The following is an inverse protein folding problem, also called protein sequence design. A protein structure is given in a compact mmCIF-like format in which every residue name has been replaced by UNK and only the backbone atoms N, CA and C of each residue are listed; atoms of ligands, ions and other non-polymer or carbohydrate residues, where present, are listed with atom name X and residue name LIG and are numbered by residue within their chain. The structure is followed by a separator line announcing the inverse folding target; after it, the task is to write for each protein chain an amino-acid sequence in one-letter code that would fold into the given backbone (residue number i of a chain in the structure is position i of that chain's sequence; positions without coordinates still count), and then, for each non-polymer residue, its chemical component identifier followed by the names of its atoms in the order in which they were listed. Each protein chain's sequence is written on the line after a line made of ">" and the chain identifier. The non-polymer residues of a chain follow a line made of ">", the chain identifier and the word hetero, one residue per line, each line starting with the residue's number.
data_IF_584617561664
#
_entry.id   IF_584617561664
#
_cell.length_a   1.000
_cell.length_b   1.000
_cell.length_c   1.000
_cell.angle_alpha   90.00
_cell.angle_beta   90.00
_cell.angle_gamma   90.00
#
_symmetry.space_group_name_H-M   'P 1'
#
loop_
_entity.id
_entity.type
_entity.pdbx_description
1 polymer ?
#
# COMPACT_ATOMS: atom_id res chain seq x y z
N UNK A 1 -18.08 -48.71 -0.08
CA UNK A 1 -17.71 -47.73 -1.33
C UNK A 1 -18.66 -46.65 -0.73
N UNK A 2 -17.64 -45.67 -0.39
CA UNK A 2 -17.35 -44.00 -0.25
C UNK A 2 -16.38 -43.36 -0.73
N UNK A 3 -15.51 -43.20 -1.82
CA UNK A 3 -14.48 -42.54 -1.70
C UNK A 3 -14.53 -41.29 -1.62
N UNK A 4 -14.64 -40.57 -0.59
CA UNK A 4 -13.80 -39.26 -0.35
C UNK A 4 -12.73 -38.66 -1.44
N UNK A 5 -13.33 -38.33 -2.66
CA UNK A 5 -11.93 -38.12 -3.17
C UNK A 5 -11.91 -36.81 -3.28
N UNK A 6 -10.70 -36.69 -1.95
CA UNK A 6 -9.64 -35.39 -1.42
C UNK A 6 -8.59 -34.83 -2.71
N UNK A 7 -9.40 -34.02 -3.64
CA UNK A 7 -8.85 -33.02 -4.46
C UNK A 7 -7.87 -31.73 -3.60
N UNK A 8 -6.70 -32.33 -2.90
CA UNK A 8 -5.84 -31.27 -2.56
C UNK A 8 -5.45 -30.87 -3.97
N UNK A 9 -6.11 -29.50 -4.29
CA UNK A 9 -5.34 -28.60 -5.11
C UNK A 9 -4.10 -27.75 -4.30
N UNK A 10 -3.28 -27.63 -5.12
CA UNK A 10 -2.15 -27.02 -5.03
C UNK A 10 -2.33 -25.69 -4.70
N UNK A 11 -2.05 -25.36 -3.33
CA UNK A 11 -1.97 -23.91 -2.57
C UNK A 11 -0.70 -23.83 -2.77
N UNK A 12 0.18 -22.81 -3.70
CA UNK A 12 0.83 -22.25 -3.82
C UNK A 12 1.71 -21.10 -2.48
N UNK A 13 2.28 -21.24 -2.05
CA UNK A 13 2.91 -20.13 -0.93
C UNK A 13 2.84 -19.15 -0.54
N UNK A 14 1.37 -18.50 0.41
CA UNK A 14 0.88 -17.84 0.56
C UNK A 14 1.28 -17.07 1.83
N UNK A 15 1.42 -15.21 1.49
CA UNK A 15 2.63 -15.25 2.27
C UNK A 15 1.82 -15.12 3.75
N UNK A 16 2.32 -15.17 4.88
CA UNK A 16 1.84 -15.27 5.83
C UNK A 16 1.17 -13.85 6.35
N UNK A 17 0.02 -13.07 6.50
CA UNK A 17 -0.31 -11.99 6.93
C UNK A 17 -0.91 -12.07 8.31
N UNK A 18 -0.45 -11.05 9.18
CA UNK A 18 -0.95 -11.30 10.70
C UNK A 18 -1.75 -9.94 11.21
N UNK A 19 -1.78 -8.72 10.50
CA UNK A 19 -2.47 -8.15 10.48
C UNK A 19 -3.88 -8.35 10.36
N UNK A 20 -4.94 -6.81 10.68
CA UNK A 20 -6.55 -7.21 11.12
C UNK A 20 -7.06 -6.89 9.71
N UNK A 21 -8.41 -8.27 9.66
CA UNK A 21 -9.07 -8.19 8.15
C UNK A 21 -10.17 -7.67 8.12
N UNK A 22 -10.83 -7.18 9.77
CA UNK A 22 -12.47 -6.91 10.23
C UNK A 22 -12.50 -6.24 11.42
N UNK A 23 -12.95 -4.88 11.01
CA UNK A 23 -13.64 -4.23 11.93
C UNK A 23 -15.21 -4.25 12.51
N UNK A 24 -15.50 -3.15 13.41
CA UNK A 24 -16.70 -3.17 13.72
C UNK A 24 -17.57 -3.61 12.71
N UNK A 25 -18.73 -3.56 13.01
CA UNK A 25 -20.07 -3.56 11.74
C UNK A 25 -19.93 -2.67 10.92
N UNK A 26 -20.17 -3.15 9.44
CA UNK A 26 -20.55 -2.18 8.62
C UNK A 26 -21.76 -1.33 8.76
N UNK A 27 -21.91 0.06 8.08
CA UNK A 27 -23.29 0.70 8.29
C UNK A 27 -23.44 -0.28 6.53
N UNK A 28 -24.95 0.23 6.30
CA UNK A 28 -25.66 -0.70 5.19
C UNK A 28 -25.08 0.44 4.03
N UNK A 29 -24.86 1.41 4.14
CA UNK A 29 -24.68 2.14 2.90
C UNK A 29 -22.60 1.76 2.63
N UNK A 30 -22.00 1.35 3.34
CA UNK A 30 -20.78 0.74 3.04
C UNK A 30 -20.73 -0.66 2.87
N UNK A 31 -21.90 -1.21 3.30
CA UNK A 31 -21.80 -2.37 2.68
C UNK A 31 -22.17 -2.66 0.94
N UNK A 32 -23.17 -1.21 0.70
CA UNK A 32 -23.71 -1.20 -0.41
C UNK A 32 -21.97 -0.82 -1.57
N UNK A 33 -21.58 0.11 -1.33
CA UNK A 33 -20.00 0.56 -1.56
C UNK A 33 -19.19 -0.99 -1.72
N UNK A 34 -19.09 -1.94 -1.12
CA UNK A 34 -17.93 -2.98 -1.16
C UNK A 34 -18.92 -3.98 -2.24
N UNK A 35 -20.28 -4.08 -2.17
CA UNK A 35 -20.62 -5.10 -3.38
C UNK A 35 -20.94 -4.63 -4.50
N UNK A 36 -21.40 -2.76 -4.51
CA UNK A 36 -21.43 -2.46 -5.48
C UNK A 36 -20.49 -1.72 -6.21
N UNK A 37 -19.51 -1.32 -5.87
CA UNK A 37 -18.64 -0.44 -6.62
C UNK A 37 -17.07 -0.93 -5.90
N UNK A 38 -16.77 -1.87 -5.24
CA UNK A 38 -15.15 -2.20 -5.28
C UNK A 38 -15.06 -3.69 -6.51
N UNK A 39 -16.51 -4.21 -6.80
CA UNK A 39 -16.15 -4.92 -7.86
C UNK A 39 -15.37 -4.54 -9.43
N UNK A 40 -15.88 -3.44 -9.15
CA UNK A 40 -15.17 -2.31 -10.40
C UNK A 40 -14.22 -1.98 -10.64
N UNK A 41 -13.76 -1.73 -9.27
CA UNK A 41 -12.18 -1.11 -8.86
C UNK A 41 -11.36 -1.93 -8.39
N UNK A 42 -12.23 -3.71 -8.28
CA UNK A 42 -10.66 -4.19 -7.43
C UNK A 42 -9.49 -4.70 -9.16
N UNK A 43 -8.70 -4.73 -8.42
CA UNK A 43 -7.62 -6.13 -8.99
C UNK A 43 -7.85 -7.42 -8.65
N UNK A 44 -7.79 -8.14 -9.26
CA UNK A 44 -7.90 -9.56 -9.00
C UNK A 44 -6.59 -9.87 -8.56
N UNK A 45 -6.36 -10.98 -7.72
CA UNK A 45 -5.53 -11.60 -6.98
C UNK A 45 -4.73 -12.33 -8.29
N UNK A 46 -3.57 -12.37 -9.03
CA UNK A 46 -3.02 -12.59 -9.65
C UNK A 46 -2.65 -14.35 -9.54
N UNK A 47 -3.04 -15.08 -10.70
CA UNK A 47 -3.00 -16.54 -10.98
C UNK A 47 -0.80 -16.57 -10.48
N UNK A 48 -0.75 -17.96 -10.95
CA UNK A 48 0.82 -18.38 -11.13
C UNK A 48 1.22 -17.91 -12.40
N UNK A 49 2.22 -17.07 -12.48
CA UNK A 49 3.03 -16.46 -13.46
C UNK A 49 1.80 -15.28 -14.39
N UNK A 50 0.71 -14.65 -14.06
CA UNK A 50 0.14 -13.89 -14.40
C UNK A 50 1.19 -12.46 -13.84
N UNK A 51 0.79 -11.46 -15.42
CA UNK A 51 1.31 -10.30 -15.13
C UNK A 51 0.14 -9.55 -14.97
N UNK A 52 0.24 -7.99 -14.54
CA UNK A 52 -0.34 -7.35 -14.33
C UNK A 52 -0.23 -6.05 -14.71
N UNK A 53 -0.59 -5.29 -15.49
CA UNK A 53 0.06 -4.03 -16.24
C UNK A 53 -0.66 -2.70 -15.70
N UNK A 54 0.51 -2.12 -14.72
CA UNK A 54 -0.88 -1.20 -13.88
C UNK A 54 -1.29 -0.15 -15.13
N UNK A 55 -0.68 0.30 -15.57
CA UNK A 55 -0.91 1.21 -16.68
C UNK A 55 -2.12 1.23 -17.62
N UNK A 56 -2.50 -0.30 -17.88
CA UNK A 56 -3.63 -0.65 -18.45
C UNK A 56 -5.24 -0.72 -17.42
N UNK A 57 -4.85 -0.48 -16.09
CA UNK A 57 -5.68 -0.65 -15.39
C UNK A 57 -6.67 1.19 -15.29
N UNK A 58 -6.48 1.77 -15.78
CA UNK A 58 -6.68 3.49 -15.86
C UNK A 58 -7.22 3.19 -17.11
N UNK A 59 -8.85 4.08 -17.34
CA UNK A 59 -9.00 4.33 -18.56
C UNK A 59 -9.51 5.85 -18.13
N UNK A 60 -9.30 7.03 -18.44
CA UNK A 60 -8.37 7.50 -19.25
C UNK A 60 -6.80 6.66 -19.05
N UNK A 61 -5.73 7.46 -19.85
CA UNK A 61 -4.45 6.12 -19.87
C UNK A 61 -3.63 7.59 -18.81
N UNK A 62 -2.92 6.70 -17.94
CA UNK A 62 -2.22 7.91 -17.23
C UNK A 62 -0.73 7.93 -17.42
N UNK A 63 -0.18 9.06 -17.36
CA UNK A 63 1.50 9.10 -17.15
C UNK A 63 2.08 8.82 -16.36
N UNK A 64 2.08 7.77 -15.07
CA UNK A 64 2.41 7.11 -13.92
C UNK A 64 1.65 6.62 -12.83
N UNK A 65 2.11 5.54 -12.53
CA UNK A 65 1.30 4.75 -11.47
C UNK A 65 1.70 4.63 -9.91
N UNK A 66 1.25 4.96 -8.90
CA UNK A 66 1.88 5.32 -7.74
C UNK A 66 0.92 3.83 -6.79
N UNK A 67 1.64 3.44 -5.63
CA UNK A 67 0.85 2.35 -5.27
C UNK A 67 1.03 2.90 -3.66
N UNK A 68 0.03 2.22 -3.44
CA UNK A 68 0.07 2.76 -1.60
C UNK A 68 0.14 1.44 -0.47
N UNK A 69 0.77 0.72 0.23
CA UNK A 69 1.09 -0.20 0.68
C UNK A 69 -0.05 0.08 1.99
N UNK A 70 -1.15 -0.83 2.30
CA UNK A 70 -2.03 -0.36 4.04
C UNK A 70 -2.45 0.94 3.78
N UNK A 71 -3.31 1.69 3.12
CA UNK A 71 -3.88 3.06 3.12
C UNK A 71 -4.87 3.05 4.08
N UNK A 72 -5.54 2.14 4.74
CA UNK A 72 -6.29 2.50 6.45
C UNK A 72 -7.56 2.87 5.48
N UNK A 73 -7.74 4.41 6.29
CA UNK A 73 -8.77 5.18 5.87
C UNK A 73 -9.15 5.58 4.48
N UNK A 74 -7.80 5.62 3.30
CA UNK A 74 -7.93 5.98 2.19
C UNK A 74 -7.93 7.13 2.11
N UNK A 75 -7.72 8.09 2.90
CA UNK A 75 -7.77 9.59 2.48
C UNK A 75 -6.44 10.04 2.04
N UNK A 76 -5.35 9.62 2.39
CA UNK A 76 -4.01 10.42 1.92
C UNK A 76 -4.07 9.71 0.22
N UNK A 77 -4.50 8.32 0.01
CA UNK A 77 -4.46 8.10 -1.71
C UNK A 77 -5.75 8.89 -2.29
N UNK A 78 -6.91 8.97 -1.47
CA UNK A 78 -8.03 10.20 -2.71
C UNK A 78 -7.48 11.33 -2.38
N UNK A 79 -7.01 11.80 -1.80
CA UNK A 79 -6.48 13.24 -2.29
C UNK A 79 -5.25 12.81 -3.13
N UNK A 80 -4.42 12.38 -2.73
CA UNK A 80 -3.71 12.44 -3.89
C UNK A 80 -4.31 11.89 -5.49
N UNK A 81 -4.76 11.18 -5.37
CA UNK A 81 -5.74 10.92 -6.48
C UNK A 81 -6.76 11.95 -7.16
N UNK A 82 -7.06 12.93 -6.16
CA UNK A 82 -7.96 14.51 -6.84
C UNK A 82 -6.85 15.46 -6.91
N UNK A 83 -5.78 15.66 -6.34
CA UNK A 83 -4.77 16.66 -6.74
C UNK A 83 -4.41 16.32 -8.07
N UNK A 84 -4.18 14.95 -9.05
CA UNK A 84 -3.33 14.72 -10.40
C UNK A 84 -4.42 13.63 -10.96
N UNK A 85 -5.31 13.87 -11.97
CA UNK A 85 -6.30 12.68 -12.56
C UNK A 85 -5.57 12.14 -13.59
N UNK A 86 -3.99 12.73 -13.84
CA UNK A 86 -3.06 12.16 -15.01
C UNK A 86 -2.33 10.96 -14.16
N UNK A 87 -2.44 10.55 -12.80
CA UNK A 87 -1.84 9.78 -11.62
C UNK A 87 -2.88 8.37 -11.60
N UNK A 88 -2.16 7.35 -11.74
CA UNK A 88 -3.12 6.10 -11.55
C UNK A 88 -2.88 5.72 -10.00
N UNK A 89 -3.61 5.56 -8.88
CA UNK A 89 -3.38 5.34 -8.24
C UNK A 89 -3.64 3.64 -7.41
N UNK A 90 -3.21 3.08 -6.66
CA UNK A 90 -2.90 1.58 -6.78
C UNK A 90 -3.67 1.37 -5.26
N UNK A 91 -3.95 1.20 -4.46
CA UNK A 91 -4.35 1.15 -3.37
C UNK A 91 -4.43 -0.41 -2.52
N UNK A 92 -3.47 -0.93 -1.99
CA UNK A 92 -3.37 -2.50 -0.93
C UNK A 92 -3.83 -2.25 -0.15
N UNK A 93 -5.03 -3.00 0.29
CA UNK A 93 -5.73 -3.03 1.90
C UNK A 93 -6.43 -4.29 2.38
N UNK A 94 -6.40 -5.01 3.08
CA UNK A 94 -6.71 -6.16 3.47
C UNK A 94 -8.03 -5.96 4.92
N UNK A 95 -8.02 -4.61 5.39
CA UNK A 95 -9.21 -4.48 6.13
C UNK A 95 -10.37 -3.81 5.47
N UNK A 96 -11.55 -4.45 5.44
CA UNK A 96 -12.71 -4.30 5.24
C UNK A 96 -12.70 -3.24 4.83
N UNK A 97 -13.09 -2.39 6.42
CA UNK A 97 -13.72 -1.25 6.73
C UNK A 97 -13.03 -0.35 6.39
N UNK A 98 -11.52 -0.28 5.90
CA UNK A 98 -10.50 0.90 5.49
C UNK A 98 -11.12 0.97 3.87
N UNK A 99 -11.03 -0.11 3.08
CA UNK A 99 -11.68 -0.65 1.76
C UNK A 99 -12.48 0.21 1.47
N UNK A 100 -13.82 -0.36 2.54
CA UNK A 100 -14.90 0.66 2.59
C UNK A 100 -15.27 2.37 2.53
N UNK A 101 -14.00 2.76 3.15
CA UNK A 101 -13.54 4.10 3.81
C UNK A 101 -13.38 4.59 2.53
N UNK A 102 -12.11 4.33 1.85
CA UNK A 102 -11.79 4.82 0.50
C UNK A 102 -12.82 4.37 -0.60
N UNK A 103 -13.55 3.98 -0.41
CA UNK A 103 -14.57 3.04 -1.59
C UNK A 103 -15.77 4.44 -1.28
N UNK A 104 -15.84 5.06 -0.45
CA UNK A 104 -16.78 6.16 0.12
C UNK A 104 -16.07 7.64 -0.24
N UNK A 105 -14.64 8.00 -0.40
CA UNK A 105 -14.05 8.70 -0.71
C UNK A 105 -13.77 8.91 -2.20
N UNK A 106 -13.62 7.77 -2.99
CA UNK A 106 -14.16 7.55 -4.47
C UNK A 106 -15.20 7.92 -4.67
N UNK A 107 -16.65 7.68 -4.34
CA UNK A 107 -17.42 7.90 -4.48
C UNK A 107 -18.25 9.02 -4.37
N UNK A 108 -17.71 9.81 -3.43
CA UNK A 108 -18.32 11.67 -2.76
C UNK A 108 -17.15 12.43 -3.56
N UNK A 109 -16.06 12.12 -4.69
CA UNK A 109 -14.82 12.65 -5.03
C UNK A 109 -15.65 12.97 -6.65
N UNK A 110 -15.83 11.30 -7.41
CA UNK A 110 -16.03 11.11 -8.60
C UNK A 110 -14.39 10.79 -9.18
N UNK A 111 -13.50 10.17 -8.50
CA UNK A 111 -12.18 9.18 -8.78
C UNK A 111 -12.31 8.68 -9.81
N UNK A 112 -12.18 8.60 -10.91
CA UNK A 112 -11.63 7.59 -11.64
C UNK A 112 -10.59 6.51 -12.07
N UNK A 113 -9.34 7.54 -11.37
CA UNK A 113 -8.18 7.16 -11.54
C UNK A 113 -7.54 6.47 -9.99
N UNK A 114 -8.45 5.56 -9.50
CA UNK A 114 -8.30 4.69 -8.38
C UNK A 114 -8.76 3.09 -8.53
N UNK A 115 -7.35 2.29 -7.92
CA UNK A 115 -8.00 1.06 -7.99
C UNK A 115 -7.04 0.09 -6.93
N UNK A 116 -8.12 -0.29 -6.29
CA UNK A 116 -7.94 -0.99 -4.94
C UNK A 116 -7.84 -2.81 -5.16
N UNK A 117 -6.56 -2.87 -4.92
CA UNK A 117 -5.66 -4.43 -4.08
C UNK A 117 -6.23 -4.77 -2.83
N UNK A 118 -8.00 -5.48 -3.18
CA UNK A 118 -8.18 -5.83 -1.59
C UNK A 118 -7.66 -7.03 -0.57
N UNK A 119 -6.32 -7.64 -0.71
CA UNK A 119 -5.59 -8.13 -0.93
C UNK A 119 -4.38 -7.79 0.12
N UNK A 120 -3.40 -8.48 0.67
CA UNK A 120 -2.02 -8.15 0.66
C UNK A 120 -1.18 -7.88 -0.19
N UNK A 121 -0.52 -6.30 -0.13
CA UNK A 121 0.32 -6.14 -1.86
C UNK A 121 1.41 -7.36 -1.97
N UNK A 122 2.23 -8.03 -0.62
CA UNK A 122 2.82 -8.76 -1.32
C UNK A 122 2.29 -10.08 -2.42
N UNK A 123 1.16 -10.21 -2.50
CA UNK A 123 0.45 -10.99 -3.75
C UNK A 123 0.39 -10.47 -5.20
N UNK A 124 0.33 -8.99 -4.88
CA UNK A 124 0.31 -8.24 -5.54
C UNK A 124 1.83 -7.73 -6.52
N UNK A 125 2.87 -7.55 -5.76
CA UNK A 125 4.34 -7.21 -6.43
C UNK A 125 4.63 -8.00 -7.19
N UNK A 126 4.77 -9.26 -6.89
CA UNK A 126 5.54 -10.55 -7.83
C UNK A 126 4.88 -9.94 -9.20
N UNK A 127 3.91 -9.70 -9.70
CA UNK A 127 3.16 -10.03 -10.46
C UNK A 127 2.96 -8.67 -11.45
N UNK A 128 3.75 -7.31 -10.89
CA UNK A 128 3.64 -6.18 -11.75
C UNK A 128 5.80 -6.41 -12.15
N UNK A 129 5.54 -5.73 -13.55
CA UNK A 129 6.35 -5.74 -14.30
C UNK A 129 7.59 -4.96 -13.80
N UNK A 130 8.75 -5.41 -13.93
CA UNK A 130 10.00 -3.71 -13.46
C UNK A 130 9.90 -2.57 -13.80
N UNK A 131 9.83 -1.74 -13.28
CA UNK A 131 9.85 -0.28 -13.27
C UNK A 131 8.52 0.31 -13.94
N UNK A 132 7.45 -0.62 -13.39
CA UNK A 132 6.12 -0.64 -13.80
C UNK A 132 5.63 0.91 -12.94
N UNK A 133 6.18 1.11 -11.47
CA UNK A 133 5.57 2.32 -10.42
C UNK A 133 6.54 3.61 -10.69
N UNK A 134 6.00 4.28 -10.48
CA UNK A 134 7.20 5.60 -10.43
C UNK A 134 6.87 6.14 -8.59
N UNK A 135 6.05 5.25 -7.97
CA UNK A 135 6.27 5.99 -6.24
C UNK A 135 5.66 4.48 -5.94
N UNK A 136 5.87 4.27 -4.59
CA UNK A 136 5.46 3.42 -3.17
C UNK A 136 5.57 4.31 -2.09
N UNK A 137 4.49 3.97 -0.89
CA UNK A 137 3.95 3.93 -0.17
C UNK A 137 3.54 3.53 0.89
N UNK A 138 4.57 3.43 2.01
CA UNK A 138 4.22 3.36 3.23
C UNK A 138 3.92 3.86 4.50
N UNK A 139 2.90 4.12 5.05
CA UNK A 139 2.73 5.35 5.64
C UNK A 139 1.99 4.87 6.99
N UNK A 140 2.39 4.74 8.38
CA UNK A 140 2.14 4.15 9.32
C UNK A 140 1.41 2.93 9.28
N UNK A 141 2.87 1.58 8.50
CA UNK A 141 2.33 -0.12 9.06
C UNK A 141 2.10 -0.29 10.53
N UNK A 142 1.29 -1.56 11.20
CA UNK A 142 1.53 -2.30 11.83
C UNK A 142 2.74 -2.45 12.15
N UNK A 143 3.45 -1.87 13.77
CA UNK A 143 4.93 -1.84 14.11
C UNK A 143 5.57 -3.03 14.28
N UNK A 144 4.87 -3.89 15.35
CA UNK A 144 4.76 -4.87 15.55
C UNK A 144 6.21 -4.86 16.68
N UNK A 145 5.76 -4.09 18.15
CA UNK A 145 6.75 -3.64 18.49
C UNK A 145 8.21 -4.45 19.47
N UNK A 146 7.27 -6.10 19.68
CA UNK A 146 7.62 -7.12 20.43
C UNK A 146 8.82 -7.85 19.31
N UNK A 147 10.06 -7.94 19.95
CA UNK A 147 11.38 -8.16 18.64
C UNK A 147 10.81 -9.51 18.23
N UNK A 148 10.59 -11.00 18.80
CA UNK A 148 9.91 -12.12 18.37
C UNK A 148 8.91 -11.82 16.97
N UNK A 149 8.21 -10.61 16.47
CA UNK A 149 7.49 -10.30 15.28
C UNK A 149 8.43 -9.30 14.87
N UNK A 150 9.47 -9.23 14.50
CA UNK A 150 10.03 -8.20 14.02
C UNK A 150 9.68 -8.85 12.31
N UNK A 151 9.88 -9.86 11.96
CA UNK A 151 9.76 -10.96 10.18
C UNK A 151 8.37 -10.29 10.17
N UNK A 152 7.59 -9.33 10.72
CA UNK A 152 6.16 -9.12 10.17
C UNK A 152 6.33 -7.55 9.56
N UNK A 153 7.14 -6.71 10.30
CA UNK A 153 6.87 -5.43 9.90
C UNK A 153 7.45 -5.46 8.21
N UNK A 154 6.89 -4.68 7.75
CA UNK A 154 6.57 -4.24 6.09
C UNK A 154 8.13 -4.19 5.37
N UNK A 155 8.76 -2.85 5.98
CA UNK A 155 9.90 -2.88 5.89
C UNK A 155 11.26 -3.59 5.81
N UNK A 156 11.17 -4.60 5.24
CA UNK A 156 12.11 -5.75 5.09
C UNK A 156 13.08 -5.91 4.40
N UNK A 157 14.11 -7.09 3.74
CA UNK A 157 14.72 -6.85 2.72
C UNK A 157 14.36 -7.25 1.88
N UNK A 158 12.84 -8.14 1.64
CA UNK A 158 12.69 -8.92 0.78
C UNK A 158 11.35 -8.32 0.03
N UNK A 159 10.83 -7.30 1.27
CA UNK A 159 9.96 -6.36 0.62
C UNK A 159 10.23 -5.56 0.05
N UNK A 160 11.70 -4.84 0.24
CA UNK A 160 11.90 -3.85 -0.39
C UNK A 160 13.19 -4.15 -1.89
N UNK A 161 13.42 -5.40 -1.76
CA UNK A 161 14.13 -5.83 -3.36
C UNK A 161 12.28 -5.95 -4.27
N UNK A 162 11.94 -6.32 -3.74
CA UNK A 162 10.45 -6.60 -4.79
C UNK A 162 9.95 -4.89 -4.86
N UNK A 163 9.92 -4.00 -4.23
CA UNK A 163 9.60 -2.44 -4.37
C UNK A 163 10.86 -1.73 -5.52
N UNK A 164 11.90 -2.08 -5.12
CA UNK A 164 13.18 -1.79 -5.80
C UNK A 164 13.24 -2.41 -7.15
N UNK A 165 12.48 -3.56 -7.43
CA UNK A 165 12.17 -4.16 -8.92
C UNK A 165 11.01 -3.50 -9.68
N UNK A 166 9.62 -3.05 -8.62
CA UNK A 166 8.61 -2.48 -9.47
C UNK A 166 9.00 -1.07 -9.79
N UNK A 167 9.49 -0.64 -8.92
CA UNK A 167 10.06 0.97 -9.15
C UNK A 167 10.56 1.30 -10.50
N UNK A 168 10.58 2.38 -10.90
CA UNK A 168 10.97 3.06 -12.18
C UNK A 168 12.49 3.48 -11.68
N UNK A 169 14.16 3.40 -12.59
CA UNK A 169 14.70 4.41 -11.76
C UNK A 169 14.83 5.56 -11.48
N UNK A 170 15.05 6.51 -10.43
CA UNK A 170 15.04 7.57 -9.62
C UNK A 170 13.22 7.55 -9.34
N UNK A 171 12.72 6.41 -9.16
CA UNK A 171 10.73 6.55 -8.99
C UNK A 171 11.66 6.43 -6.91
N UNK A 172 9.98 6.83 -6.36
CA UNK A 172 10.07 7.24 -5.12
C UNK A 172 9.92 6.11 -4.51
N UNK A 173 10.41 5.49 -3.32
CA UNK A 173 9.91 4.92 -2.04
C UNK A 173 9.44 6.46 -0.83
N UNK A 174 8.13 6.67 -0.47
CA UNK A 174 7.91 6.88 0.72
C UNK A 174 7.54 6.32 2.18
N UNK A 175 8.22 6.62 3.13
CA UNK A 175 8.01 5.91 4.49
C UNK A 175 7.80 6.97 5.46
N UNK A 176 6.74 6.62 6.60
CA UNK A 176 6.36 6.89 7.59
C UNK A 176 5.88 6.40 8.96
N UNK A 177 6.47 6.53 9.96
CA UNK A 177 6.20 5.82 11.09
C UNK A 177 6.36 6.71 12.32
N UNK A 178 5.44 6.72 13.63
CA UNK A 178 5.56 7.13 14.99
C UNK A 178 5.94 6.35 15.87
N UNK A 179 5.70 4.74 14.97
CA UNK A 179 6.57 4.20 16.38
C UNK A 179 8.44 4.06 16.45
N UNK A 180 8.87 4.41 17.71
CA UNK A 180 10.46 4.30 18.07
C UNK A 180 11.33 3.12 17.03
N UNK A 181 10.75 2.02 17.57
CA UNK A 181 10.94 0.53 17.13
C UNK A 181 10.80 0.42 15.93
N UNK A 182 9.31 0.78 15.27
CA UNK A 182 9.36 0.58 13.78
C UNK A 182 10.54 2.05 13.11
N UNK A 183 10.51 2.68 13.56
CA UNK A 183 11.70 4.42 13.13
C UNK A 183 13.10 3.57 13.11
N UNK A 184 13.50 3.08 14.16
CA UNK A 184 14.71 2.52 14.14
C UNK A 184 15.16 1.15 13.47
N UNK A 185 14.35 0.49 12.88
CA UNK A 185 14.03 -0.42 12.13
C UNK A 185 13.73 -0.17 10.57
N UNK A 186 12.81 1.04 10.44
CA UNK A 186 12.88 1.09 9.00
C UNK A 186 14.16 1.89 8.45
N UNK A 187 14.56 2.70 9.53
CA UNK A 187 16.13 3.67 8.98
C UNK A 187 17.16 2.93 8.97
N UNK A 188 17.25 1.48 9.55
CA UNK A 188 18.38 0.22 9.09
C UNK A 188 18.42 0.26 7.94
N UNK A 189 17.08 -0.97 7.28
CA UNK A 189 16.68 -1.30 6.35
C UNK A 189 16.87 -0.53 5.11
N UNK A 190 16.20 0.72 5.16
CA UNK A 190 16.63 1.80 4.36
C UNK A 190 17.12 2.29 3.72
N UNK A 191 18.53 2.44 5.11
CA UNK A 191 19.84 3.01 5.12
C UNK A 191 20.83 2.07 4.02
N UNK A 192 20.48 0.41 4.73
CA UNK A 192 21.11 -0.51 4.43
C UNK A 192 21.14 -0.97 3.15
N UNK A 193 20.19 -0.62 2.13
CA UNK A 193 19.60 -1.40 1.24
C UNK A 193 20.25 -0.71 -0.50
N UNK A 194 20.88 -1.55 -1.08
CA UNK A 194 21.62 -0.94 -2.28
C UNK A 194 21.03 -0.54 -3.07
N UNK A 195 19.70 -0.93 -3.44
CA UNK A 195 19.04 0.19 -4.60
C UNK A 195 18.63 1.16 -4.32
N UNK A 196 18.36 1.71 -3.14
CA UNK A 196 18.16 2.83 -2.73
C UNK A 196 19.39 4.15 -2.39
N UNK A 197 19.13 5.42 -2.82
CA UNK A 197 19.35 6.31 -2.11
C UNK A 197 18.70 7.33 -1.30
N UNK A 198 19.23 8.05 0.01
CA UNK A 198 18.66 8.38 0.80
C UNK A 198 18.32 10.14 0.14
N UNK A 199 17.29 10.39 -0.22
CA UNK A 199 16.65 11.79 -0.07
C UNK A 199 16.57 12.92 0.83
N UNK A 200 15.84 12.12 2.14
CA UNK A 200 15.27 12.71 2.92
C UNK A 200 14.87 11.64 4.43
N UNK A 201 15.45 11.85 5.47
CA UNK A 201 14.96 11.44 6.67
C UNK A 201 14.58 12.18 7.92
N UNK A 202 13.33 12.89 8.61
CA UNK A 202 13.30 14.31 9.01
C UNK A 202 12.21 13.88 10.03
N UNK A 203 11.87 14.52 11.04
CA UNK A 203 10.65 14.09 11.85
C UNK A 203 9.67 15.90 11.74
N UNK A 204 10.39 17.18 11.02
CA UNK A 204 9.36 18.20 10.52
C UNK A 204 9.30 17.85 9.48
N UNK A 205 7.70 18.15 9.49
CA UNK A 205 6.82 18.12 7.95
C UNK A 205 7.26 19.26 7.05
N UNK A 206 7.81 20.36 7.41
CA UNK A 206 7.77 21.19 6.48
C UNK A 206 8.73 21.20 5.77
N UNK A 207 9.85 20.36 6.22
CA UNK A 207 10.87 19.38 5.06
C UNK A 207 10.09 18.97 3.49
N UNK A 208 9.02 18.77 3.91
CA UNK A 208 8.16 17.46 3.24
C UNK A 208 8.00 18.21 1.77
N UNK A 209 8.31 17.04 0.53
CA UNK A 209 7.63 17.70 -0.28
C UNK A 209 5.89 18.02 -0.52
N UNK A 210 5.88 19.02 -1.34
CA UNK A 210 4.49 19.56 -1.05
C UNK A 210 3.21 18.57 -1.63
N UNK A 211 3.80 17.65 -2.61
CA UNK A 211 3.27 16.50 -2.77
C UNK A 211 3.10 15.20 -2.13
N UNK A 212 3.18 15.62 -0.69
CA UNK A 212 2.97 14.95 0.68
C UNK A 212 1.76 14.84 1.24
N UNK A 213 0.81 14.79 1.07
CA UNK A 213 -0.64 14.94 1.85
C UNK A 213 -0.41 14.44 3.30
N UNK A 214 -1.15 15.27 4.21
CA UNK A 214 -1.11 14.46 5.49
C UNK A 214 -2.04 12.85 5.55
N UNK A 215 -1.63 12.18 6.11
CA UNK A 215 -2.92 11.02 6.10
C UNK A 215 -3.87 10.83 7.50
N UNK A 216 -4.98 11.11 7.73
CA UNK A 216 -6.06 11.17 8.76
C UNK A 216 -5.13 10.97 10.39
N UNK A 217 -4.64 9.76 10.02
CA UNK A 217 -3.46 8.96 11.05
C UNK A 217 -2.44 9.91 11.79
N UNK A 218 -1.67 10.94 11.15
CA UNK A 218 -0.66 11.43 11.00
C UNK A 218 -1.23 12.79 11.64
N UNK A 219 -1.98 13.53 11.20
CA UNK A 219 -3.28 14.50 12.01
C UNK A 219 -3.17 14.07 13.03
N UNK A 220 -3.89 13.07 13.36
CA UNK A 220 -3.88 12.41 15.08
C UNK A 220 -2.75 12.12 16.05
N UNK A 221 -1.72 11.74 15.06
CA UNK A 221 -0.31 11.45 15.75
C UNK A 221 0.14 12.84 16.18
N UNK A 222 0.32 14.01 15.50
CA UNK A 222 0.99 14.97 15.86
C UNK A 222 0.63 15.66 16.97
N UNK A 223 -0.50 15.29 17.32
CA UNK A 223 -1.55 15.37 18.94
C UNK A 223 -0.01 15.09 20.15
N UNK A 224 0.47 14.24 20.08
CA UNK A 224 1.28 13.41 20.55
C UNK A 224 2.26 12.71 20.63
N UNK A 225 2.93 12.25 19.52
CA UNK A 225 4.28 11.64 18.92
C UNK A 225 4.66 12.33 18.05
N UNK A 226 5.77 12.87 17.65
CA UNK A 226 6.28 13.21 16.44
C UNK A 226 6.68 11.98 15.27
N UNK A 227 6.00 11.68 13.86
CA UNK A 227 6.52 10.90 13.30
C UNK A 227 8.11 10.98 12.50
N UNK A 228 8.58 9.83 12.16
CA UNK A 228 9.79 10.25 11.74
C UNK A 228 8.96 10.09 10.08
N UNK A 229 9.44 10.90 8.66
CA UNK A 229 9.44 10.46 7.16
C UNK A 229 10.55 10.38 6.88
N UNK A 230 10.71 9.24 6.06
CA UNK A 230 11.49 9.11 5.08
C UNK A 230 11.60 8.94 3.38
N UNK A 231 11.98 9.73 2.71
CA UNK A 231 12.55 9.91 1.61
C UNK A 231 13.28 9.39 0.74
N UNK A 232 13.25 7.99 0.12
CA UNK A 232 14.23 7.06 -0.49
C UNK A 232 14.23 7.14 -2.20
N UNK A 233 15.21 6.77 -3.14
CA UNK A 233 14.81 7.07 -4.44
C UNK A 233 15.84 5.93 -5.22
N UNK A 234 14.83 5.48 -5.64
CA UNK A 234 15.20 4.10 -6.87
C UNK A 234 16.99 4.56 -7.37
N UNK A 235 17.60 3.94 -7.44
CA UNK A 235 18.78 4.08 -8.59
C UNK A 235 18.75 3.70 -9.59
#
# INVERSE_FOLDING_TARGET
>A
MSHHDDTESAAGDRPRFFGRRRGKALRRNALGLLDGLLPRLAIAVPGPGQSVEPAALFSPPVRQVWLEVGFGGGEHLADLAEADSGIGLIGCEVFRNGIASLLGHVQARGLDNVRVFPEDVRLLLPALPEGSLSRVFVLFPDPWPKARHAERRFVCPENLDAIARVLVPGGELRVASDDPVYVEWARRHLAGHSAFDKILATTDRASLPADWPATRYELKCLAGREPTFFLYRRR
#
